data_IF_927980488824
#
_entry.id   IF_927980488824
#
_cell.length_a   1.000
_cell.length_b   1.000
_cell.length_c   1.000
_cell.angle_alpha   90.00
_cell.angle_beta   90.00
_cell.angle_gamma   90.00
#
_symmetry.space_group_name_H-M   'P 1'
#
loop_
_entity.id
_entity.type
_entity.pdbx_description
1 polymer ?
#
# COMPACT_ATOMS: atom_id res chain seq x y z
N UNK A 1 8.52 -16.78 -7.09
CA UNK A 1 7.14 -16.25 -7.79
C UNK A 1 7.65 -14.95 -8.79
N UNK A 2 7.20 -15.01 -9.78
CA UNK A 2 7.45 -13.80 -10.92
C UNK A 2 6.53 -12.65 -10.26
N UNK A 3 6.54 -11.39 -11.17
CA UNK A 3 6.54 -10.17 -10.96
C UNK A 3 5.02 -10.00 -11.42
N UNK A 4 4.16 -10.71 -12.08
CA UNK A 4 2.67 -10.98 -12.59
C UNK A 4 2.15 -12.08 -11.55
N UNK A 5 2.87 -13.13 -10.83
CA UNK A 5 2.49 -13.63 -9.84
C UNK A 5 2.03 -13.05 -8.67
N UNK A 6 2.90 -11.96 -8.33
CA UNK A 6 2.81 -11.24 -7.43
C UNK A 6 1.89 -10.32 -7.47
N UNK A 7 1.83 -9.32 -8.83
CA UNK A 7 0.44 -8.63 -8.56
C UNK A 7 -0.69 -9.44 -8.38
N UNK A 8 -1.09 -10.70 -9.45
CA UNK A 8 -2.01 -11.74 -9.02
C UNK A 8 -2.63 -11.99 -7.31
N UNK A 9 -1.47 -11.78 -6.62
CA UNK A 9 -1.55 -11.96 -5.26
C UNK A 9 -1.92 -10.52 -4.68
N UNK A 10 -1.65 -9.56 -5.01
CA UNK A 10 -1.86 -8.40 -4.44
C UNK A 10 -3.30 -7.83 -4.87
N UNK A 11 -3.82 -8.27 -5.80
CA UNK A 11 -5.26 -7.84 -6.82
C UNK A 11 -6.39 -8.99 -5.57
N UNK A 12 -5.62 -10.09 -5.59
CA UNK A 12 -6.48 -11.15 -4.33
C UNK A 12 -6.81 -10.15 -3.12
N UNK A 13 -5.61 -9.50 -2.33
CA UNK A 13 -5.52 -8.48 -1.17
C UNK A 13 -6.15 -7.80 -1.17
N UNK A 14 -6.29 -6.59 -2.34
CA UNK A 14 -6.87 -5.86 -2.57
C UNK A 14 -8.03 -5.83 -2.40
N UNK A 15 -9.03 -7.04 -3.43
CA UNK A 15 -10.16 -7.56 -3.50
C UNK A 15 -10.80 -7.70 -2.25
N UNK A 16 -9.59 -8.50 -1.04
CA UNK A 16 -10.48 -8.66 0.36
C UNK A 16 -10.44 -7.66 1.08
N UNK A 17 -9.47 -6.58 0.92
CA UNK A 17 -9.25 -4.94 1.37
C UNK A 17 -10.60 -4.40 1.22
N UNK A 18 -11.11 -4.16 0.09
CA UNK A 18 -12.56 -3.79 -0.37
C UNK A 18 -13.53 -3.97 0.37
N UNK A 19 -13.75 -5.60 0.23
CA UNK A 19 -15.12 -6.37 0.80
C UNK A 19 -14.85 -6.29 2.32
N UNK A 20 -13.43 -6.35 3.02
CA UNK A 20 -13.75 -6.65 4.40
C UNK A 20 -13.69 -8.49 4.52
N UNK A 21 -13.43 -9.18 5.38
CA UNK A 21 -13.43 -10.30 5.70
C UNK A 21 -14.98 -10.78 6.81
N UNK A 22 -15.43 -11.37 6.18
CA UNK A 22 -16.85 -12.15 6.93
C UNK A 22 -16.59 -12.26 8.15
N UNK A 23 -17.35 -11.87 9.69
CA UNK A 23 -17.05 -12.11 11.00
C UNK A 23 -15.60 -11.49 11.34
N UNK A 24 -14.73 -10.88 10.85
CA UNK A 24 -13.31 -10.53 11.11
C UNK A 24 -13.17 -9.13 11.01
N UNK A 25 -13.69 -8.35 9.76
CA UNK A 25 -13.14 -7.12 9.41
C UNK A 25 -14.14 -6.54 8.50
N UNK A 26 -14.89 -5.37 8.51
CA UNK A 26 -15.92 -4.43 7.79
C UNK A 26 -15.24 -4.15 6.19
N UNK A 27 -15.79 -3.85 5.33
CA UNK A 27 -15.67 -3.32 4.17
C UNK A 27 -14.26 -2.08 4.47
N UNK A 28 -13.15 -1.75 3.37
CA UNK A 28 -12.55 -0.50 3.65
C UNK A 28 -13.26 0.64 3.64
N UNK A 29 -14.18 1.41 3.42
CA UNK A 29 -15.16 2.22 3.41
C UNK A 29 -15.81 2.18 4.55
N UNK A 30 -16.52 1.31 4.97
CA UNK A 30 -17.52 1.14 6.36
C UNK A 30 -16.03 1.17 7.43
N UNK A 31 -15.04 1.05 7.18
CA UNK A 31 -13.98 0.92 8.39
C UNK A 31 -13.55 2.24 8.45
N UNK A 32 -13.09 2.88 7.24
CA UNK A 32 -12.46 4.49 7.22
C UNK A 32 -14.00 5.64 7.33
N UNK A 33 -15.16 5.17 7.32
CA UNK A 33 -16.73 6.12 7.35
C UNK A 33 -16.46 6.31 9.09
N UNK A 34 -16.42 5.10 10.12
CA UNK A 34 -16.50 5.05 11.17
C UNK A 34 -15.31 6.53 11.99
N UNK A 35 -14.39 6.52 11.18
CA UNK A 35 -13.29 7.63 11.88
C UNK A 35 -13.95 8.74 10.94
N UNK A 36 -14.29 9.12 10.16
CA UNK A 36 -14.38 10.48 9.51
C UNK A 36 -15.46 10.41 10.40
N UNK A 37 -16.81 9.95 10.94
CA UNK A 37 -18.16 10.15 11.64
C UNK A 37 -17.23 10.70 13.08
N UNK A 38 -16.36 10.08 13.27
CA UNK A 38 -16.11 10.06 15.01
C UNK A 38 -15.27 11.22 15.44
N UNK A 39 -14.43 11.84 13.88
CA UNK A 39 -13.55 13.06 13.90
C UNK A 39 -13.62 14.11 12.98
N UNK A 40 -14.66 14.32 12.02
CA UNK A 40 -15.27 14.92 11.60
C UNK A 40 -14.85 16.02 10.42
N UNK A 41 -13.04 15.38 10.50
CA UNK A 41 -12.13 15.96 9.55
C UNK A 41 -11.10 14.86 8.90
N UNK A 42 -11.04 14.80 7.22
CA UNK A 42 -10.78 13.75 6.95
C UNK A 42 -9.11 13.64 6.70
N UNK A 43 -8.59 14.72 7.03
CA UNK A 43 -7.08 14.57 7.84
C UNK A 43 -6.58 14.08 9.44
N UNK A 44 -7.67 14.46 10.19
CA UNK A 44 -7.40 14.29 11.33
C UNK A 44 -7.85 12.52 11.96
N UNK A 45 -9.07 12.50 10.83
CA UNK A 45 -9.69 10.97 10.45
C UNK A 45 -8.82 10.42 10.24
N UNK A 46 -7.56 10.32 8.90
CA UNK A 46 -6.59 9.73 8.39
C UNK A 46 -5.33 9.29 10.03
N UNK A 47 -5.02 10.42 10.66
CA UNK A 47 -3.84 10.39 11.35
C UNK A 47 -4.52 9.48 12.72
N UNK A 48 -5.55 8.87 13.48
CA UNK A 48 -6.01 8.61 13.84
C UNK A 48 -6.03 6.95 13.45
N UNK A 49 -6.75 6.81 12.46
CA UNK A 49 -6.93 5.39 11.69
C UNK A 49 -5.50 5.02 11.81
N UNK A 50 -4.42 5.91 11.05
CA UNK A 50 -2.97 4.91 10.88
C UNK A 50 -2.53 5.19 12.26
N UNK A 51 -2.41 5.48 12.89
CA UNK A 51 -1.93 5.59 14.67
C UNK A 51 -2.36 4.69 14.95
N UNK A 52 -3.91 4.19 15.00
CA UNK A 52 -4.71 2.78 15.40
C UNK A 52 -3.88 1.08 15.01
N UNK A 53 -3.52 1.48 13.08
CA UNK A 53 -3.83 0.76 12.43
C UNK A 53 -1.60 -0.35 13.11
N UNK A 54 -1.01 0.79 13.24
CA UNK A 54 0.36 0.81 13.80
C UNK A 54 0.40 0.01 15.16
N UNK A 55 -0.42 0.73 16.18
CA UNK A 55 -0.65 -0.11 17.33
C UNK A 55 -1.12 -1.49 16.95
N UNK A 56 -1.93 -1.96 16.45
CA UNK A 56 -2.38 -2.83 16.16
C UNK A 56 -1.54 -4.06 15.74
N UNK A 57 -0.74 -3.38 14.90
CA UNK A 57 0.32 -4.33 13.99
C UNK A 57 1.35 -5.11 14.92
N UNK A 58 1.12 -4.24 16.62
CA UNK A 58 2.83 -4.76 17.43
C UNK A 58 1.68 -5.83 18.48
N UNK A 59 0.39 -6.14 18.22
CA UNK A 59 -0.22 -7.19 18.97
C UNK A 59 -0.44 -8.54 18.52
N UNK A 60 0.85 -9.34 18.95
CA UNK A 60 0.74 -10.69 18.26
C UNK A 60 -0.24 -11.15 18.17
N UNK A 61 -1.35 -10.63 18.75
CA UNK A 61 -2.86 -11.77 18.52
C UNK A 61 -3.67 -11.77 17.66
N UNK A 62 -3.18 -10.00 17.07
CA UNK A 62 -3.98 -9.23 16.32
C UNK A 62 -3.61 -9.90 14.19
N UNK A 63 -2.34 -10.48 14.57
CA UNK A 63 -2.17 -11.09 13.16
C UNK A 63 -2.25 -12.73 13.13
N UNK A 64 -2.13 -13.59 14.02
CA UNK A 64 -2.18 -14.95 14.78
C UNK A 64 -3.63 -14.35 13.86
N UNK A 65 -4.37 -13.99 14.44
CA UNK A 65 -6.42 -14.31 14.63
C UNK A 65 -6.52 -14.09 12.68
N UNK A 66 -6.02 -13.24 12.24
CA UNK A 66 -5.94 -13.11 10.85
C UNK A 66 -5.10 -14.22 9.70
N UNK A 67 -4.20 -15.16 10.19
CA UNK A 67 -3.62 -15.96 9.16
C UNK A 67 -4.81 -16.98 9.43
N UNK A 68 -5.61 -17.38 10.45
CA UNK A 68 -6.16 -18.56 10.36
C UNK A 68 -7.43 -17.86 9.14
N UNK A 69 -7.78 -17.13 8.81
CA UNK A 69 -9.41 -16.64 8.31
C UNK A 69 -9.30 -16.14 6.95
N UNK A 70 -7.78 -15.45 6.70
CA UNK A 70 -7.05 -15.30 4.82
C UNK A 70 -7.07 -16.46 4.28
N UNK A 71 -7.91 -16.90 3.80
CA UNK A 71 -7.74 -18.33 2.96
C UNK A 71 -7.69 -17.65 1.21
N UNK A 72 -6.57 -17.21 1.48
CA UNK A 72 -6.58 -16.47 0.09
C UNK A 72 -5.38 -17.90 -0.29
N UNK A 73 -5.96 -18.68 -1.59
CA UNK A 73 -5.29 -19.72 -1.98
C UNK A 73 -3.58 -19.03 -2.80
N UNK A 74 -2.75 -18.50 -1.98
CA UNK A 74 -1.45 -17.96 -2.40
C UNK A 74 -0.88 -19.11 -1.09
N UNK A 75 0.58 -19.40 -2.27
CA UNK A 75 1.82 -19.74 -1.85
C UNK A 75 2.50 -19.30 -0.47
N UNK A 76 1.53 -18.13 -0.13
CA UNK A 76 2.34 -17.37 0.97
C UNK A 76 2.42 -17.54 2.15
N UNK A 77 3.36 -18.12 3.44
CA UNK A 77 3.20 -17.80 5.03
C UNK A 77 2.09 -16.69 4.84
N UNK A 78 0.68 -17.78 5.61
CA UNK A 78 -0.22 -16.17 6.65
C UNK A 78 0.25 -15.33 7.58
N UNK A 79 1.32 -15.30 7.86
CA UNK A 79 1.76 -13.97 9.07
C UNK A 79 2.18 -12.75 7.78
N UNK A 80 2.89 -13.41 5.92
CA UNK A 80 3.63 -12.41 5.39
C UNK A 80 1.84 -11.77 4.82
N UNK A 81 1.10 -12.39 4.27
CA UNK A 81 -0.51 -12.15 3.59
C UNK A 81 -0.97 -11.41 5.07
N UNK A 82 -1.01 -11.55 6.24
CA UNK A 82 -2.19 -10.70 7.82
C UNK A 82 -1.16 -9.46 7.37
N UNK A 83 -0.03 -9.48 7.09
CA UNK A 83 1.11 -8.31 7.68
C UNK A 83 0.71 -7.09 5.99
N UNK A 84 0.66 -7.64 4.75
CA UNK A 84 0.27 -7.20 3.75
C UNK A 84 -1.04 -6.69 3.70
N UNK A 85 -2.06 -7.51 4.35
CA UNK A 85 -3.47 -7.10 4.31
C UNK A 85 -3.56 -5.70 5.10
N UNK A 86 -2.85 -5.92 6.36
CA UNK A 86 -3.46 -4.42 7.50
C UNK A 86 -2.56 -3.18 6.98
N UNK A 87 -1.49 -3.38 6.29
CA UNK A 87 -0.61 -2.38 5.55
C UNK A 87 -1.63 -1.92 4.31
N UNK A 88 -1.90 -2.94 3.28
CA UNK A 88 -2.71 -2.50 2.40
C UNK A 88 -4.31 -1.54 2.77
N UNK A 89 -4.62 -2.23 3.70
CA UNK A 89 -6.11 -1.66 4.34
C UNK A 89 -6.14 -0.35 4.86
N UNK A 90 -4.78 0.06 5.70
CA UNK A 90 -4.76 1.15 6.21
C UNK A 90 -4.07 2.37 4.77
N UNK A 91 -3.34 2.02 3.90
CA UNK A 91 -3.31 2.81 2.93
C UNK A 91 -4.55 3.17 1.80
N UNK A 92 -5.32 2.13 1.92
CA UNK A 92 -6.68 2.30 1.06
C UNK A 92 -7.82 2.83 1.73
N UNK A 93 -7.98 2.77 3.41
CA UNK A 93 -8.37 3.73 3.92
C UNK A 93 -8.26 5.32 4.13
N UNK A 94 -6.67 5.24 4.25
CA UNK A 94 -6.21 6.56 4.03
C UNK A 94 -6.78 7.48 2.61
N UNK A 95 -6.13 6.96 1.68
CA UNK A 95 -6.63 7.06 0.33
C UNK A 95 -8.26 7.34 0.04
N UNK A 96 -9.13 6.41 0.58
CA UNK A 96 -10.64 6.90 0.59
C UNK A 96 -11.35 8.03 1.19
N UNK A 97 -10.46 8.34 2.46
CA UNK A 97 -10.80 9.62 3.47
C UNK A 97 -10.31 10.56 2.67
N UNK A 98 -9.95 10.76 1.75
CA UNK A 98 -9.21 11.61 1.13
C UNK A 98 -9.74 11.58 0.05
N UNK A 99 -10.58 11.10 -0.43
CA UNK A 99 -11.18 11.48 -1.96
C UNK A 99 -11.03 10.43 -3.01
N UNK A 100 -10.02 9.43 -2.96
CA UNK A 100 -9.56 8.82 -4.17
C UNK A 100 -10.39 7.63 -4.19
N UNK A 101 -10.70 6.96 -5.44
CA UNK A 101 -11.75 6.10 -5.53
C UNK A 101 -11.26 4.50 -5.57
N UNK A 102 -11.46 4.02 -4.53
CA UNK A 102 -10.33 2.60 -4.65
C UNK A 102 -10.67 1.91 -5.36
N UNK A 103 -11.92 1.91 -6.59
CA UNK A 103 -12.36 1.20 -7.33
C UNK A 103 -11.64 1.49 -8.91
N UNK A 104 -10.97 2.41 -8.84
CA UNK A 104 -9.65 2.92 -10.11
C UNK A 104 -8.58 2.15 -10.07
N UNK A 105 -8.39 1.66 -11.12
CA UNK A 105 -6.53 1.15 -11.59
C UNK A 105 -5.70 2.06 -11.25
N UNK A 106 -5.96 3.14 -11.05
CA UNK A 106 -4.92 4.20 -11.17
C UNK A 106 -4.55 4.00 -8.72
N UNK A 107 -6.13 4.72 -9.00
CA UNK A 107 -5.18 4.46 -6.88
C UNK A 107 -5.12 3.12 -6.43
N UNK A 108 -5.49 1.97 -7.11
CA UNK A 108 -5.15 0.40 -6.73
C UNK A 108 -3.61 0.60 -6.87
N UNK A 109 -3.27 1.32 -7.99
CA UNK A 109 -1.57 1.09 -8.49
C UNK A 109 -0.85 1.93 -7.70
N UNK A 110 -1.72 3.01 -6.79
CA UNK A 110 -0.68 3.88 -6.17
C UNK A 110 -1.11 3.22 -4.91
N UNK A 111 -1.86 2.81 -4.55
CA UNK A 111 -1.64 1.65 -3.02
C UNK A 111 -0.71 0.46 -2.90
N UNK A 112 -0.67 0.14 -4.56
CA UNK A 112 0.52 -0.62 -4.21
C UNK A 112 1.54 0.18 -4.54
N UNK A 113 2.22 0.77 -5.29
CA UNK A 113 3.26 1.68 -4.98
C UNK A 113 3.46 2.06 -3.59
N UNK A 114 2.68 2.64 -2.90
CA UNK A 114 2.41 3.14 -1.17
C UNK A 114 3.29 1.91 -0.56
N UNK A 115 3.00 0.63 -0.78
CA UNK A 115 3.18 -0.55 -0.01
C UNK A 115 4.18 -0.91 -0.12
N UNK A 116 4.85 -1.05 -1.84
CA UNK A 116 6.01 -1.64 -1.88
C UNK A 116 7.66 -0.36 -1.95
N UNK A 117 6.41 0.98 -1.43
CA UNK A 117 7.79 1.82 -1.46
C UNK A 117 8.74 2.47 -2.75
N UNK A 118 7.85 2.28 -3.80
CA UNK A 118 8.14 2.58 -5.16
C UNK A 118 8.10 4.12 -5.17
N UNK A 119 9.03 4.99 -5.94
CA UNK A 119 9.28 6.28 -5.77
C UNK A 119 8.55 6.69 -7.28
N UNK A 120 7.22 7.52 -6.77
CA UNK A 120 6.22 8.25 -7.31
C UNK A 120 6.85 9.83 -7.77
N UNK A 121 8.23 10.29 -7.37
CA UNK A 121 8.35 11.73 -7.31
C UNK A 121 8.64 12.56 -8.85
N UNK A 122 9.35 11.55 -9.40
CA UNK A 122 9.79 12.35 -10.67
C UNK A 122 8.35 12.22 -11.67
N UNK A 123 7.82 10.95 -11.65
CA UNK A 123 6.80 10.56 -13.05
C UNK A 123 5.46 11.42 -12.05
N UNK A 124 5.33 11.80 -11.05
CA UNK A 124 4.43 12.79 -10.53
C UNK A 124 4.34 14.23 -10.68
N UNK A 125 5.68 14.96 -11.16
CA UNK A 125 6.60 15.87 -11.38
C UNK A 125 6.11 15.97 -12.68
N UNK A 126 6.19 15.19 -13.53
CA UNK A 126 6.59 14.77 -14.67
C UNK A 126 4.76 15.03 -15.18
N UNK A 127 3.92 14.44 -14.87
CA UNK A 127 2.77 14.23 -15.31
C UNK A 127 1.76 15.92 -14.94
N UNK A 128 2.03 16.23 -13.34
CA UNK A 128 2.12 17.56 -13.26
C UNK A 128 1.99 18.80 -13.95
N UNK A 129 3.43 18.54 -14.78
CA UNK A 129 3.65 20.11 -15.75
C UNK A 129 3.07 19.93 -16.89
N UNK A 130 3.42 17.95 -17.74
CA UNK A 130 2.74 18.00 -18.93
C UNK A 130 0.80 17.88 -18.68
N UNK A 131 0.29 17.69 -17.63
CA UNK A 131 -0.82 17.98 -17.70
C UNK A 131 -1.47 19.20 -17.39
N UNK A 132 -0.96 20.09 -16.65
CA UNK A 132 -1.16 21.53 -16.40
C UNK A 132 -1.49 21.58 -15.12
N UNK A 133 -1.74 20.55 -14.03
CA UNK A 133 -2.45 20.67 -13.18
C UNK A 133 -1.88 20.40 -11.90
N UNK A 134 -2.24 20.77 -10.44
CA UNK A 134 -1.79 20.62 -9.43
C UNK A 134 -1.36 18.92 -9.27
N UNK A 135 -0.37 18.15 -8.48
CA UNK A 135 -0.29 17.30 -8.07
C UNK A 135 -1.85 16.98 -6.61
N UNK A 136 -2.23 15.93 -6.54
CA UNK A 136 -3.57 15.86 -6.23
C UNK A 136 -4.60 14.59 -7.49
N UNK A 137 -5.30 14.07 -6.30
CA UNK A 137 -5.99 13.53 -6.97
C UNK A 137 -6.55 13.31 -8.13
N UNK A 138 -6.99 14.62 -8.73
CA UNK A 138 -6.98 14.87 -10.29
C UNK A 138 -5.96 14.03 -11.11
N UNK A 139 -4.60 14.57 -10.77
CA UNK A 139 -3.59 14.10 -11.50
C UNK A 139 -3.98 12.35 -11.64
N UNK A 140 -3.64 11.73 -10.29
CA UNK A 140 -3.63 10.32 -10.16
C UNK A 140 -4.99 9.49 -11.32
N UNK A 141 -5.82 10.33 -11.77
CA UNK A 141 -7.02 9.97 -12.05
C UNK A 141 -6.67 10.45 -14.05
N UNK A 142 -5.54 11.20 -14.45
CA UNK A 142 -5.24 11.39 -15.84
C UNK A 142 -3.89 10.64 -16.12
N UNK A 143 -3.50 9.54 -15.23
CA UNK A 143 -2.39 8.78 -15.83
C UNK A 143 -2.84 7.90 -17.04
N UNK A 144 -1.83 8.00 -17.89
CA UNK A 144 -2.14 6.67 -18.97
C UNK A 144 -1.67 5.61 -18.65
N UNK A 145 -3.01 4.48 -18.96
CA UNK A 145 -2.24 2.44 -18.70
C UNK A 145 -0.68 2.61 -18.71
N UNK A 146 -0.46 2.71 -19.52
CA UNK A 146 1.03 2.41 -19.76
C UNK A 146 1.62 3.12 -18.43
N UNK A 147 1.44 4.20 -17.97
CA UNK A 147 2.46 4.62 -17.11
C UNK A 147 1.96 3.88 -15.44
N UNK A 148 0.51 2.88 -15.54
CA UNK A 148 -0.02 2.53 -14.46
C UNK A 148 1.30 1.20 -15.19
N UNK A 149 1.46 0.52 -15.79
CA UNK A 149 1.45 -1.11 -16.02
C UNK A 149 3.35 -0.59 -15.58
N UNK A 150 3.73 0.18 -15.93
CA UNK A 150 5.55 0.34 -15.22
C UNK A 150 5.56 0.64 -14.11
N UNK A 151 4.80 0.73 -13.40
CA UNK A 151 4.55 1.31 -11.98
C UNK A 151 3.93 -0.22 -11.30
N UNK A 152 3.21 -0.67 -11.56
CA UNK A 152 2.83 -1.86 -11.40
C UNK A 152 4.05 -3.13 -11.83
N UNK A 153 5.04 -2.73 -12.60
CA UNK A 153 6.21 -3.63 -12.88
C UNK A 153 6.82 -3.47 -11.68
N UNK A 154 7.15 -1.96 -11.14
CA UNK A 154 8.44 -2.02 -10.34
C UNK A 154 7.70 -2.20 -9.44
N UNK A 155 6.84 -2.69 -8.64
CA UNK A 155 5.73 -2.94 -7.53
C UNK A 155 6.68 -4.51 -7.53
N UNK A 156 6.12 -5.62 -8.56
CA UNK A 156 5.98 -6.20 -9.18
C UNK A 156 7.92 -6.69 -8.23
N UNK A 157 8.51 -5.94 -8.96
CA UNK A 157 9.92 -6.39 -9.00
C UNK A 157 10.36 -5.89 -7.44
N UNK A 158 10.16 -5.13 -6.61
CA UNK A 158 9.75 -4.65 -5.47
C UNK A 158 9.34 -5.69 -4.21
N UNK A 159 8.64 -6.66 -4.57
CA UNK A 159 8.45 -7.70 -3.81
C UNK A 159 8.79 -8.78 -3.95
N UNK A 160 9.47 -8.65 -5.11
CA UNK A 160 10.29 -10.46 -5.76
C UNK A 160 11.73 -10.66 -4.76
N UNK A 161 11.71 -8.71 -4.81
CA UNK A 161 12.83 -8.28 -3.96
C UNK A 161 13.49 -8.65 -2.11
N UNK A 162 11.79 -7.98 -1.93
CA UNK A 162 11.48 -7.96 -0.51
C UNK A 162 11.43 -9.56 0.16
N UNK A 163 10.33 -10.62 -0.56
CA UNK A 163 9.80 -11.95 -0.28
C UNK A 163 10.47 -12.66 -0.99
N UNK A 164 11.08 -12.54 -1.89
CA UNK A 164 12.25 -13.79 -2.77
C UNK A 164 13.22 -14.53 -1.80
N UNK A 165 13.38 -15.71 -2.46
CA UNK A 165 14.04 -16.82 -1.72
C UNK A 165 15.74 -15.61 -1.15
N UNK A 166 16.01 -15.24 -1.91
CA UNK A 166 17.37 -13.69 -1.51
C UNK A 166 16.63 -13.40 -0.19
N UNK A 167 15.51 -12.40 -0.21
CA UNK A 167 14.82 -11.67 0.94
C UNK A 167 14.31 -12.73 1.68
N UNK A 168 13.83 -13.35 1.72
CA UNK A 168 13.42 -14.70 3.22
C UNK A 168 15.00 -15.21 3.64
N UNK A 169 15.86 -15.48 2.56
CA UNK A 169 17.05 -15.88 3.59
C UNK A 169 17.89 -14.38 4.32
N UNK A 170 17.67 -13.25 3.97
CA UNK A 170 18.67 -12.39 4.30
C UNK A 170 17.15 -11.61 5.60
N UNK A 171 16.15 -12.03 5.60
CA UNK A 171 15.22 -11.74 6.84
C UNK A 171 15.38 -12.84 8.06
N UNK A 172 15.80 -14.37 7.75
CA UNK A 172 16.42 -15.39 8.19
C UNK A 172 17.60 -14.85 9.24
N UNK A 173 18.60 -14.06 8.31
CA UNK A 173 19.59 -14.04 8.62
C UNK A 173 19.97 -12.85 10.04
N UNK A 174 18.74 -12.09 9.87
CA UNK A 174 18.34 -10.97 10.65
C UNK A 174 17.70 -11.36 12.04
N UNK A 175 17.71 -12.47 11.95
CA UNK A 175 16.25 -12.85 13.57
C UNK A 175 17.38 -13.69 13.86
N UNK A 176 18.07 -13.14 14.84
CA UNK A 176 18.72 -14.21 15.83
C UNK A 176 17.56 -15.28 16.43
N UNK A 177 17.65 -16.58 16.75
CA UNK A 177 16.54 -17.43 17.50
C UNK A 177 16.29 -17.04 18.66
N UNK A 178 15.72 -15.50 19.18
CA UNK A 178 15.33 -15.76 20.76
C UNK A 178 13.97 -14.98 20.36
N UNK A 179 12.79 -15.73 20.44
CA UNK A 179 11.38 -15.79 20.86
C UNK A 179 10.66 -15.03 20.44
N UNK A 180 9.81 -14.67 19.51
CA UNK A 180 8.42 -14.02 19.77
C UNK A 180 8.58 -12.68 19.14
N UNK A 181 9.19 -11.53 20.26
CA UNK A 181 9.35 -10.38 20.25
C UNK A 181 10.62 -9.44 19.17
N UNK A 182 10.87 -9.88 17.74
CA UNK A 182 11.68 -9.23 17.27
C UNK A 182 11.37 -9.34 16.05
N UNK A 183 10.00 -10.53 15.20
CA UNK A 183 9.41 -9.81 14.50
C UNK A 183 8.19 -8.80 14.81
N UNK A 184 7.62 -8.92 15.79
CA UNK A 184 6.41 -7.81 15.92
C UNK A 184 7.22 -6.29 15.72
N UNK A 185 8.79 -6.48 15.87
CA UNK A 185 9.40 -4.58 15.91
C UNK A 185 9.75 -4.68 14.19
N UNK A 186 10.13 -5.83 13.84
CA UNK A 186 10.64 -5.21 12.40
C UNK A 186 8.70 -4.54 11.40
N UNK A 187 8.04 -5.58 11.47
CA UNK A 187 6.83 -5.44 10.96
C UNK A 187 6.33 -3.82 11.70
N UNK A 188 6.36 -3.07 12.53
CA UNK A 188 6.28 -2.13 13.76
C UNK A 188 6.75 -1.12 12.73
N UNK A 189 7.62 -1.21 12.39
CA UNK A 189 8.85 -0.28 11.95
C UNK A 189 8.73 0.09 10.83
N UNK A 190 8.63 -1.30 9.90
CA UNK A 190 8.08 -1.14 8.75
C UNK A 190 6.76 -0.62 8.28
N UNK A 191 5.68 -0.98 9.40
CA UNK A 191 4.13 -0.26 9.00
C UNK A 191 4.17 1.12 9.33
N UNK A 192 5.44 1.94 10.35
CA UNK A 192 5.09 2.75 10.30
C UNK A 192 5.58 4.19 9.34
N UNK A 193 6.93 3.34 8.65
CA UNK A 193 7.18 3.84 7.33
C UNK A 193 6.72 4.14 6.07
N UNK A 194 5.16 3.14 5.59
CA UNK A 194 4.57 2.97 5.12
C UNK A 194 3.11 3.94 5.68
N UNK A 195 2.78 3.87 7.04
CA UNK A 195 1.72 4.86 7.40
C UNK A 195 2.34 5.88 6.99
N UNK A 196 3.32 6.71 6.89
CA UNK A 196 3.88 7.91 7.43
C UNK A 196 3.73 8.42 5.50
N UNK A 197 3.93 7.11 4.73
CA UNK A 197 4.04 7.70 3.21
C UNK A 197 2.70 7.63 2.84
N UNK A 198 2.26 7.19 3.51
CA UNK A 198 0.37 7.17 3.23
C UNK A 198 -0.45 8.34 3.50
N UNK A 199 -0.15 8.88 4.52
CA UNK A 199 -0.21 9.91 5.10
C UNK A 199 0.56 11.63 4.28
N UNK A 200 1.78 11.12 3.35
CA UNK A 200 2.24 12.46 2.68
C UNK A 200 1.46 11.95 1.03
N UNK A 201 1.20 10.84 0.70
CA UNK A 201 0.75 10.86 -0.52
C UNK A 201 -0.51 11.23 -0.82
N UNK A 202 -1.94 10.80 0.02
CA UNK A 202 -3.31 10.92 0.24
C UNK A 202 -3.72 11.93 1.10
N UNK A 203 -2.92 12.35 1.87
CA UNK A 203 -3.09 13.49 2.98
C UNK A 203 -2.89 14.98 2.33
N UNK A 204 -1.32 14.78 2.05
CA UNK A 204 -0.32 15.95 1.87
C UNK A 204 0.23 16.46 0.39
N UNK A 205 -0.56 15.47 -0.33
CA UNK A 205 -0.22 15.26 -1.92
C UNK A 205 1.66 15.65 -2.02
N UNK A 206 2.12 14.85 -1.17
CA UNK A 206 3.38 14.85 -1.70
C UNK A 206 4.25 13.41 -1.48
N UNK A 207 4.66 13.08 -2.85
CA UNK A 207 4.94 11.93 -3.45
C UNK A 207 6.83 12.12 -3.30
N UNK A 208 7.07 12.96 -2.56
CA UNK A 208 8.82 13.08 -2.60
C UNK A 208 9.40 11.48 -1.40
N UNK A 209 8.75 10.82 -1.21
CA UNK A 209 9.18 9.96 -0.12
C UNK A 209 9.41 8.78 -1.30
N UNK A 210 10.49 8.12 -1.26
CA UNK A 210 10.62 6.58 -2.23
C UNK A 210 12.11 6.51 -2.10
N UNK A 211 12.70 5.10 -2.65
CA UNK A 211 14.05 5.43 -2.87
C UNK A 211 14.27 5.98 -4.56
N UNK A 212 15.55 6.57 -4.46
CA UNK A 212 15.44 7.32 -5.92
C UNK A 212 16.44 6.17 -7.17
N UNK A 213 16.37 4.75 -6.44
CA UNK A 213 17.07 3.76 -7.24
C UNK A 213 15.75 3.06 -7.94
N UNK A 214 14.53 3.42 -7.95
CA UNK A 214 13.25 2.89 -8.65
C UNK A 214 12.15 4.28 -9.25
N UNK A 215 13.22 4.83 -9.59
CA UNK A 215 12.52 6.39 -10.76
C UNK A 215 11.42 5.64 -11.87
N UNK A 216 10.28 5.86 -11.94
CA UNK A 216 9.21 5.82 -13.07
C UNK A 216 9.52 7.30 -13.93
N UNK A 217 9.87 6.97 -15.24
CA UNK A 217 9.82 8.29 -15.64
C UNK A 217 8.51 8.45 -17.18
N UNK A 218 8.02 9.40 -17.54
CA UNK A 218 7.15 9.22 -18.94
C UNK A 218 8.37 9.58 -19.75
N UNK A 219 8.15 8.79 -20.62
CA UNK A 219 8.51 8.97 -22.02
C UNK A 219 7.78 9.95 -22.73
N UNK A 220 8.41 11.04 -23.57
CA UNK A 220 8.15 11.94 -24.03
C UNK A 220 7.13 11.68 -24.99
N UNK A 221 6.58 10.73 -25.25
CA UNK A 221 6.11 10.49 -26.41
C UNK A 221 5.22 10.30 -25.89
N UNK A 222 4.07 10.58 -24.80
CA UNK A 222 2.65 10.28 -24.61
C UNK A 222 1.73 11.37 -25.09
N UNK A 223 1.19 11.02 -26.03
CA UNK A 223 0.33 11.84 -26.79
C UNK A 223 -0.80 12.50 -25.77
N UNK A 224 -1.25 13.11 -25.62
CA UNK A 224 -2.38 13.47 -23.91
C UNK A 224 -3.64 13.08 -24.71
N UNK A 225 -3.96 12.58 -24.82
CA UNK A 225 -5.99 11.92 -25.13
C UNK A 225 -6.75 13.00 -24.80
N UNK A 226 -7.45 13.84 -25.09
CA UNK A 226 -8.10 14.30 -24.85
C UNK A 226 -9.70 14.10 -24.59
#
# INVERSE_FOLDING_TARGET
MSEKQWLEVLDQIYAVTLNGVPKVSKPVSEFADEYLEKYKDSKIASQKLVNNQILKCTTSGFLTGLGGVLTIPIALPANITSVIYVQMRMIAAVAYLNGYDLNSDETQTFVYACLAGVSLNKLVKQAAVLFGVKVCNTLVKKLPGKVLTKINQKVGFRFITKFGTKGLVNLGKLVPVVGGVIGGTLDFAETKVIANRAIKWFVENDFSEGKEDDVVIIDSDFEVVE
#
